data_IF_255935796297
#
_entry.id   IF_255935796297
#
_cell.length_a   1.000
_cell.length_b   1.000
_cell.length_c   1.000
_cell.angle_alpha   90.00
_cell.angle_beta   90.00
_cell.angle_gamma   90.00
#
_symmetry.space_group_name_H-M   'P 1'
#
loop_
_entity.id
_entity.type
_entity.pdbx_description
1 polymer ?
#
# COMPACT_ATOMS: atom_id res chain seq x y z
N UNK A 1 -19.99 5.79 10.64
CA UNK A 1 -18.74 5.35 10.26
C UNK A 1 -18.92 4.83 8.65
N UNK A 2 -18.26 5.34 7.54
CA UNK A 2 -18.28 5.18 6.67
C UNK A 2 -17.51 3.91 5.91
N UNK A 3 -18.19 2.75 5.49
CA UNK A 3 -17.56 1.17 5.14
C UNK A 3 -16.74 1.86 4.13
N UNK A 4 -15.50 1.56 3.80
CA UNK A 4 -14.45 2.26 2.91
C UNK A 4 -14.41 0.32 1.97
N UNK A 5 -15.93 0.82 1.36
CA UNK A 5 -15.97 -0.45 0.38
C UNK A 5 -14.62 -0.54 -0.94
N UNK A 6 -13.20 -1.71 -1.21
CA UNK A 6 -12.93 -1.37 -2.00
C UNK A 6 -13.51 -1.16 -2.91
N UNK A 7 -12.59 0.02 -3.99
CA UNK A 7 -13.28 0.12 -5.34
C UNK A 7 -12.84 -0.63 -6.42
N UNK A 8 -11.60 -1.48 -6.09
CA UNK A 8 -11.01 -2.34 -7.06
C UNK A 8 -11.11 -3.79 -6.88
N UNK A 9 -10.82 -4.52 -7.78
CA UNK A 9 -10.62 -5.80 -6.84
C UNK A 9 -9.35 -5.72 -6.60
N UNK A 10 -9.00 -7.28 -5.63
CA UNK A 10 -7.96 -7.56 -5.24
C UNK A 10 -6.60 -7.47 -5.87
N UNK A 11 -6.29 -7.83 -7.19
CA UNK A 11 -5.68 -8.07 -8.06
C UNK A 11 -4.88 -6.26 -8.98
N UNK A 12 -6.28 -5.90 -9.37
CA UNK A 12 -5.90 -4.66 -9.40
C UNK A 12 -5.62 -3.25 -8.77
N UNK A 13 -6.04 -3.72 -7.49
CA UNK A 13 -5.35 -3.10 -6.29
C UNK A 13 -3.94 -3.08 -6.29
N UNK A 14 -3.50 -4.73 -6.12
CA UNK A 14 -2.41 -4.89 -6.10
C UNK A 14 -1.34 -4.31 -7.18
N UNK A 15 -2.02 -4.26 -8.58
CA UNK A 15 -0.89 -3.76 -9.60
C UNK A 15 -1.20 -2.76 -9.87
N UNK A 16 -2.32 -1.67 -9.30
CA UNK A 16 -1.52 -0.34 -9.64
C UNK A 16 -0.93 0.22 -8.29
N UNK A 17 -0.67 -0.22 -7.25
CA UNK A 17 0.23 0.17 -5.93
C UNK A 17 1.22 -0.17 -6.04
N UNK A 18 2.01 -1.31 -7.06
CA UNK A 18 3.09 -1.89 -7.67
C UNK A 18 2.94 -0.74 -8.11
N UNK A 19 2.69 -0.78 -9.77
CA UNK A 19 2.84 0.20 -10.58
C UNK A 19 3.84 1.51 -10.33
N UNK A 20 2.59 1.89 -8.88
CA UNK A 20 3.17 3.78 -8.82
C UNK A 20 4.30 3.58 -7.74
N UNK A 21 4.45 2.23 -7.69
CA UNK A 21 5.85 2.31 -6.58
C UNK A 21 6.95 1.78 -7.35
N UNK A 22 6.60 1.48 -8.38
CA UNK A 22 8.35 1.06 -9.33
C UNK A 22 8.35 1.84 -10.01
N UNK A 23 7.46 2.69 -10.40
CA UNK A 23 7.18 3.97 -11.18
C UNK A 23 8.01 5.38 -10.63
N UNK A 24 7.00 5.56 -9.35
CA UNK A 24 7.28 7.01 -8.79
C UNK A 24 7.64 7.03 -7.81
N UNK A 25 7.55 5.75 -6.56
CA UNK A 25 8.02 6.18 -5.54
C UNK A 25 9.48 5.43 -4.95
N UNK A 26 10.15 4.15 -5.55
CA UNK A 26 10.95 3.73 -5.47
C UNK A 26 12.46 4.57 -5.30
N UNK A 27 12.69 5.46 -6.85
CA UNK A 27 13.81 5.93 -7.10
C UNK A 27 13.78 7.46 -5.97
N UNK A 28 12.46 7.82 -5.15
CA UNK A 28 12.59 8.64 -3.97
C UNK A 28 12.75 8.25 -2.80
N UNK A 29 12.59 6.71 -2.44
CA UNK A 29 12.76 6.18 -1.06
C UNK A 29 14.12 5.00 -0.89
N UNK A 30 14.22 4.50 -2.01
CA UNK A 30 15.70 3.47 -1.79
C UNK A 30 16.79 4.06 -1.12
N UNK A 31 17.10 5.25 -1.34
CA UNK A 31 18.38 6.35 -0.33
C UNK A 31 17.93 6.82 1.08
N UNK A 32 18.18 6.13 2.00
CA UNK A 32 18.03 6.51 3.18
C UNK A 32 17.03 5.72 4.16
N UNK A 33 15.64 5.15 3.67
CA UNK A 33 14.60 5.26 3.88
C UNK A 33 14.38 3.19 4.24
N UNK A 34 15.97 2.49 3.74
CA UNK A 34 15.39 0.87 3.76
C UNK A 34 14.88 0.75 5.13
N UNK A 35 13.74 -0.58 4.63
CA UNK A 35 13.18 -0.92 6.29
C UNK A 35 12.13 0.13 6.58
N UNK A 36 11.84 1.09 5.87
CA UNK A 36 10.57 1.60 5.94
C UNK A 36 9.43 0.84 5.37
N UNK A 37 8.46 1.72 5.66
CA UNK A 37 7.12 1.18 5.09
C UNK A 37 6.42 2.82 4.39
N UNK A 38 6.33 2.60 2.97
CA UNK A 38 5.33 3.23 1.85
C UNK A 38 3.77 3.37 2.48
N UNK A 39 3.06 4.22 2.47
CA UNK A 39 1.61 3.73 2.33
C UNK A 39 1.76 4.94 0.88
N UNK A 40 0.71 3.87 -0.02
CA UNK A 40 0.02 4.62 -1.45
C UNK A 40 -1.18 4.81 -1.45
N UNK A 41 -1.35 5.91 -2.07
CA UNK A 41 -3.24 5.97 -2.68
C UNK A 41 -2.80 5.73 -3.80
N UNK A 42 -3.33 4.58 -4.10
CA UNK A 42 -3.50 4.52 -5.63
C UNK A 42 -4.69 4.35 -6.35
N UNK A 43 -5.62 6.01 -5.90
CA UNK A 43 -5.91 6.58 -7.14
C UNK A 43 -5.22 7.99 -7.41
N UNK A 44 -4.68 8.77 -6.46
CA UNK A 44 -3.97 9.84 -6.83
C UNK A 44 -2.46 9.51 -7.02
N UNK A 45 -1.92 8.21 -6.69
CA UNK A 45 -0.53 7.99 -6.37
C UNK A 45 0.17 8.60 -5.41
N UNK A 46 -0.11 9.26 -4.71
CA UNK A 46 -0.07 10.36 -3.61
C UNK A 46 0.95 9.45 -2.45
N UNK A 47 2.31 9.53 -1.53
CA UNK A 47 2.41 8.46 -1.17
C UNK A 47 2.95 9.21 0.21
N UNK A 48 3.32 8.26 1.36
CA UNK A 48 4.23 9.05 2.65
C UNK A 48 5.06 7.94 3.13
N UNK A 49 6.26 8.17 3.46
CA UNK A 49 6.81 7.16 3.91
C UNK A 49 7.04 7.16 5.67
N UNK A 50 6.77 6.28 6.56
CA UNK A 50 6.94 5.87 8.06
C UNK A 50 7.67 5.03 8.54
N UNK A 51 8.23 4.56 9.32
CA UNK A 51 8.92 3.36 10.73
C UNK A 51 8.19 2.35 10.52
N UNK A 52 6.47 2.51 10.62
CA UNK A 52 5.50 1.85 10.60
C UNK A 52 4.26 1.83 9.89
N UNK A 53 3.22 0.96 9.78
CA UNK A 53 2.22 0.88 8.82
C UNK A 53 1.26 1.82 9.21
N UNK A 54 0.75 1.83 10.35
CA UNK A 54 0.20 2.85 10.96
C UNK A 54 0.29 4.37 11.25
N UNK A 55 1.79 4.71 11.05
CA UNK A 55 2.34 5.93 11.29
C UNK A 55 1.76 6.44 9.65
N UNK A 56 2.55 5.80 9.03
CA UNK A 56 2.17 5.64 7.31
C UNK A 56 0.66 6.32 6.86
N UNK A 57 -0.02 5.35 7.17
CA UNK A 57 -1.59 5.23 7.41
C UNK A 57 -2.16 6.56 7.40
N UNK A 58 -1.55 6.95 8.93
CA UNK A 58 -2.48 8.31 9.65
C UNK A 58 -1.71 9.50 9.08
N UNK A 59 -0.29 9.59 8.51
CA UNK A 59 0.09 10.83 7.38
C UNK A 59 -1.04 10.97 6.17
N UNK A 60 -1.01 9.72 5.79
CA UNK A 60 -1.36 9.71 4.50
C UNK A 60 -2.89 10.10 4.18
N UNK A 61 -3.89 10.03 5.49
CA UNK A 61 -5.10 9.93 5.76
C UNK A 61 -5.34 11.39 5.97
N UNK A 62 -4.76 11.70 6.64
CA UNK A 62 -4.41 13.62 7.53
C UNK A 62 -4.07 14.34 5.97
N UNK A 63 -3.27 13.70 4.93
CA UNK A 63 -3.66 14.63 3.87
C UNK A 63 -4.98 14.33 2.40
N UNK A 64 -5.24 12.68 3.25
CA UNK A 64 -6.43 12.43 1.53
C UNK A 64 -7.12 11.17 2.70
N UNK A 65 -8.00 11.87 3.43
CA UNK A 65 -8.83 11.48 4.42
C UNK A 65 -9.85 10.48 3.29
N UNK A 66 -9.95 10.22 1.85
CA UNK A 66 -10.43 9.35 1.32
C UNK A 66 -9.47 7.97 0.43
N UNK A 67 -8.05 8.45 1.02
CA UNK A 67 -7.12 7.61 0.22
C UNK A 67 -8.25 6.08 0.53
N UNK A 68 -6.94 5.28 -0.89
CA UNK A 68 -7.26 4.01 -1.16
C UNK A 68 -5.48 3.13 -0.58
N UNK A 69 -5.21 3.07 0.74
CA UNK A 69 -3.44 3.19 0.82
C UNK A 69 -3.51 1.92 0.43
N UNK A 70 -2.25 1.66 -0.03
CA UNK A 70 -1.53 0.29 -0.36
C UNK A 70 -0.39 0.53 0.04
N UNK A 71 0.08 -0.69 1.20
CA UNK A 71 0.97 -0.85 1.53
C UNK A 71 2.45 -1.35 1.09
N UNK A 72 3.61 -0.53 1.53
CA UNK A 72 5.16 -1.40 0.41
C UNK A 72 6.04 -1.59 1.66
N UNK A 73 7.00 -2.50 1.92
CA UNK A 73 8.74 -2.03 2.56
C UNK A 73 9.40 -1.91 1.94
N UNK A 74 10.41 -0.71 2.11
CA UNK A 74 11.67 -0.35 1.06
C UNK A 74 12.39 -1.55 1.06
N UNK A 75 13.14 -1.67 0.31
CA UNK A 75 14.14 -2.55 0.33
C UNK A 75 13.83 -4.06 0.13
N UNK A 76 12.56 -4.24 0.31
CA UNK A 76 12.15 -5.68 0.24
C UNK A 76 10.99 -5.97 -1.40
N UNK A 77 11.88 -6.88 -2.19
CA UNK A 77 11.13 -7.20 -3.15
C UNK A 77 9.79 -7.27 -3.35
N UNK A 78 8.98 -7.74 -1.97
CA UNK A 78 7.62 -8.15 -1.97
C UNK A 78 7.25 -7.41 -0.27
N UNK A 79 6.04 -6.89 0.08
CA UNK A 79 5.36 -7.19 1.08
C UNK A 79 4.11 -8.54 1.07
N UNK A 80 4.51 -9.34 1.67
CA UNK A 80 4.15 -10.97 1.85
C UNK A 80 2.43 -10.23 1.49
N UNK A 81 1.49 -11.54 0.31
CA UNK A 81 0.52 -11.49 0.56
C UNK A 81 -0.22 -11.22 1.24
N UNK A 82 -0.96 -10.66 2.25
CA UNK A 82 -2.20 -10.47 3.29
C UNK A 82 -3.61 -10.72 2.80
N UNK A 83 -3.98 -11.64 2.69
CA UNK A 83 -5.38 -12.16 2.39
C UNK A 83 -6.27 -13.56 2.90
N UNK A 84 -7.13 -13.49 3.31
CA UNK A 84 -8.03 -14.38 4.07
C UNK A 84 -7.19 -15.66 3.23
N UNK A 85 -6.70 -17.03 4.08
CA UNK A 85 -6.58 -18.23 3.45
C UNK A 85 -7.87 -18.55 2.89
N UNK A 86 -7.78 -18.89 1.87
CA UNK A 86 -9.37 -19.61 0.78
C UNK A 86 -8.78 -20.72 1.53
N UNK A 87 -10.29 -21.28 2.88
CA UNK A 87 -10.62 -22.63 3.22
C UNK A 87 -11.08 -23.23 1.49
N UNK A 88 -10.47 -24.01 0.79
CA UNK A 88 -10.82 -25.06 -0.04
C UNK A 88 -11.17 -26.29 0.92
N UNK A 89 -12.85 -25.71 0.91
CA UNK A 89 -13.30 -27.64 1.04
C UNK A 89 -13.79 -28.09 -0.08
N UNK A 90 -13.08 -29.17 -0.22
CA UNK A 90 -13.41 -30.15 -0.97
C UNK A 90 -14.50 -30.95 -0.79
N UNK A 91 -15.62 -30.84 -2.09
CA UNK A 91 -16.80 -31.91 -2.40
C UNK A 91 -17.04 -32.70 -3.53
#
# INVERSE_FOLDING_TARGET
MTIRQPRYSKEEFARRGQEIYEQQVRSQVEDGNAGKVVAIDIETGMFEVAEDTLTASDLLLARCPRAQTWFVRVGHKALHRFGPRGTTELA
#
